data_IF_481791375550
#
_entry.id   IF_481791375550
#
_cell.length_a   1.000
_cell.length_b   1.000
_cell.length_c   1.000
_cell.angle_alpha   90.00
_cell.angle_beta   90.00
_cell.angle_gamma   90.00
#
_symmetry.space_group_name_H-M   'P 1'
#
loop_
_entity.id
_entity.type
_entity.pdbx_description
1 polymer ?
#
# COMPACT_ATOMS: atom_id res chain seq x y z
N UNK A 1 -4.79 15.34 7.93
CA UNK A 1 -3.18 15.90 6.76
C UNK A 1 -2.93 14.95 6.08
N UNK A 2 -2.96 13.22 6.95
CA UNK A 2 -2.11 12.09 6.04
C UNK A 2 -3.25 12.00 4.93
N UNK A 3 -4.53 11.73 4.80
CA UNK A 3 -5.38 11.45 3.37
C UNK A 3 -4.91 12.56 2.30
N UNK A 4 -4.54 13.84 2.29
CA UNK A 4 -4.20 14.57 1.64
C UNK A 4 -3.23 14.38 0.88
N UNK A 5 -2.07 13.90 1.91
CA UNK A 5 -0.35 13.44 1.32
C UNK A 5 -1.19 12.39 0.42
N UNK A 6 -2.61 11.58 0.58
CA UNK A 6 -2.30 10.18 -0.38
C UNK A 6 -3.32 10.25 -1.02
N UNK A 7 -4.02 11.54 -1.45
CA UNK A 7 -5.09 11.98 -2.23
C UNK A 7 -4.66 11.16 -3.61
N UNK A 8 -3.34 11.37 -4.35
CA UNK A 8 -2.82 10.76 -5.47
C UNK A 8 -2.63 9.68 -5.75
N UNK A 9 -2.85 8.43 -4.88
CA UNK A 9 -3.56 6.84 -4.53
C UNK A 9 -5.27 6.88 -4.97
N UNK A 10 -5.94 7.67 -5.08
CA UNK A 10 -7.35 7.54 -4.72
C UNK A 10 -8.00 9.11 -4.94
N UNK A 11 -9.44 9.64 -6.14
CA UNK A 11 -9.50 10.41 -5.67
C UNK A 11 -11.56 10.47 -6.13
N UNK A 12 -12.10 9.25 -5.54
CA UNK A 12 -13.53 9.06 -6.38
C UNK A 12 -14.18 9.27 -5.05
N UNK A 13 -13.85 8.92 -3.98
CA UNK A 13 -14.22 9.30 -2.94
C UNK A 13 -13.38 8.84 -1.61
N UNK A 14 -13.78 9.38 -0.37
CA UNK A 14 -12.98 9.97 0.83
C UNK A 14 -14.13 9.48 2.25
N UNK A 15 -13.10 9.29 3.02
CA UNK A 15 -14.35 9.10 4.49
C UNK A 15 -13.30 9.12 5.78
N UNK A 16 -13.80 9.63 6.35
CA UNK A 16 -12.97 9.01 7.92
C UNK A 16 -14.27 8.23 9.48
N UNK A 17 -13.56 7.18 9.83
CA UNK A 17 -14.30 6.83 11.28
C UNK A 17 -13.59 7.68 12.42
N UNK A 18 -14.14 8.11 13.14
CA UNK A 18 -13.72 8.85 14.34
C UNK A 18 -13.85 8.28 15.52
N UNK A 19 -13.50 7.60 16.60
CA UNK A 19 -13.72 7.18 18.09
C UNK A 19 -14.19 9.19 18.62
N UNK A 20 -15.33 9.12 19.19
CA UNK A 20 -15.47 10.35 20.15
C UNK A 20 -16.12 9.58 21.44
N UNK A 21 -16.08 10.02 22.07
CA UNK A 21 -16.58 9.76 23.69
C UNK A 21 -17.23 8.15 24.15
N UNK A 22 -18.23 8.07 23.49
CA UNK A 22 -18.44 6.51 23.77
C UNK A 22 -19.59 5.83 22.17
N UNK A 23 -18.58 6.52 21.10
CA UNK A 23 -18.96 5.76 19.97
C UNK A 23 -18.13 6.39 18.89
N UNK A 24 -18.82 5.74 17.19
CA UNK A 24 -17.49 5.57 16.22
C UNK A 24 -18.60 7.27 15.34
N UNK A 25 -17.96 8.41 14.71
CA UNK A 25 -18.76 8.82 14.41
C UNK A 25 -17.82 8.74 12.87
N UNK A 26 -18.97 8.47 12.00
CA UNK A 26 -18.61 8.56 10.25
C UNK A 26 -18.82 9.43 9.50
N UNK A 27 -17.95 10.06 8.70
CA UNK A 27 -17.57 11.11 7.42
C UNK A 27 -17.06 10.39 6.02
N UNK A 28 -18.29 10.53 5.23
CA UNK A 28 -17.60 9.98 4.07
C UNK A 28 -18.98 11.02 2.69
N UNK A 29 -18.19 11.03 1.64
CA UNK A 29 -18.25 11.63 0.57
C UNK A 29 -17.99 10.58 -0.71
N UNK A 30 -18.72 10.97 -1.37
CA UNK A 30 -18.39 10.98 -3.35
C UNK A 30 -17.37 11.88 -3.43
N UNK A 31 -16.38 12.22 -4.46
CA UNK A 31 -14.90 13.12 -5.35
C UNK A 31 -14.60 13.03 -4.20
N UNK A 32 -13.61 14.41 -4.05
CA UNK A 32 -12.33 14.84 -3.23
C UNK A 32 -12.40 15.26 -1.95
N UNK A 33 -11.16 14.89 -1.31
CA UNK A 33 -11.31 15.08 0.03
C UNK A 33 -11.63 15.81 0.98
N UNK A 34 -11.79 16.98 -0.13
CA UNK A 34 -12.22 18.65 0.41
C UNK A 34 -13.91 18.38 0.81
N UNK A 35 -14.50 17.42 0.34
CA UNK A 35 -15.99 17.44 0.50
C UNK A 35 -16.12 16.53 2.11
N UNK A 36 -14.95 15.77 2.68
CA UNK A 36 -14.95 15.50 3.86
C UNK A 36 -14.37 16.42 4.87
N UNK A 37 -13.47 17.40 4.57
CA UNK A 37 -12.79 18.20 5.30
C UNK A 37 -14.63 19.34 5.04
N UNK A 38 -15.38 19.42 4.70
CA UNK A 38 -16.21 20.40 4.84
C UNK A 38 -17.36 20.01 6.37
N UNK A 39 -17.38 18.60 5.59
CA UNK A 39 -17.85 17.88 7.23
C UNK A 39 -17.71 17.84 8.39
N UNK A 40 -16.52 17.67 8.18
CA UNK A 40 -15.71 17.72 9.57
C UNK A 40 -15.92 19.24 9.91
N UNK A 41 -15.18 20.27 9.13
CA UNK A 41 -15.38 21.45 10.01
C UNK A 41 -16.79 22.46 10.54
N UNK A 42 -17.88 21.52 9.67
CA UNK A 42 -19.68 21.48 10.40
C UNK A 42 -19.61 20.65 11.58
N UNK A 43 -18.66 19.71 12.13
CA UNK A 43 -18.49 18.96 12.84
C UNK A 43 -17.38 18.72 13.91
N UNK A 44 -17.21 20.51 14.76
CA UNK A 44 -16.05 20.53 15.44
C UNK A 44 -15.80 19.78 16.69
N UNK A 45 -17.06 19.24 17.35
CA UNK A 45 -16.74 18.95 18.58
C UNK A 45 -16.44 17.72 18.23
N UNK A 46 -16.55 16.58 17.17
CA UNK A 46 -16.02 15.41 16.99
C UNK A 46 -14.69 15.61 16.75
N UNK A 47 -13.98 16.65 16.26
CA UNK A 47 -12.70 16.89 16.11
C UNK A 47 -11.80 17.10 17.46
N UNK A 48 -12.65 18.19 18.13
CA UNK A 48 -12.08 17.90 19.69
C UNK A 48 -11.74 16.96 20.52
N UNK A 49 -12.72 16.24 20.53
CA UNK A 49 -13.02 15.28 21.59
C UNK A 49 -12.05 13.89 20.82
N UNK A 50 -12.15 13.43 19.87
CA UNK A 50 -11.09 12.28 19.01
C UNK A 50 -9.84 12.33 19.24
N UNK A 51 -9.33 11.26 19.66
CA UNK A 51 -8.12 10.56 19.43
C UNK A 51 -7.61 9.61 19.12
N UNK A 52 -8.80 8.88 17.89
CA UNK A 52 -8.20 7.57 17.74
C UNK A 52 -9.34 7.84 16.40
N UNK A 53 -8.64 7.19 15.26
CA UNK A 53 -9.78 7.22 13.91
C UNK A 53 -8.46 6.95 12.46
N UNK A 54 -9.81 6.29 11.75
CA UNK A 54 -9.45 5.66 10.38
C UNK A 54 -9.93 6.63 9.08
N UNK A 55 -9.06 6.59 8.05
CA UNK A 55 -9.37 7.00 7.12
C UNK A 55 -9.03 7.15 6.00
N UNK A 56 -10.01 6.84 4.65
CA UNK A 56 -9.19 6.45 3.41
C UNK A 56 -9.39 7.40 2.25
N UNK A 57 -8.76 6.85 1.00
CA UNK A 57 -9.14 8.21 0.06
C UNK A 57 -9.19 6.97 -1.23
N UNK A 58 -10.16 6.49 -1.74
CA UNK A 58 -10.82 5.83 -2.67
C UNK A 58 -10.31 5.73 -4.28
N UNK A 59 -10.17 4.72 -4.86
CA UNK A 59 -9.97 4.60 -6.89
C UNK A 59 -10.67 3.23 -6.38
N UNK A 60 -12.14 3.21 -7.18
CA UNK A 60 -12.92 2.51 -7.09
C UNK A 60 -12.48 1.59 -7.83
N UNK A 61 -12.33 0.39 -7.50
CA UNK A 61 -12.40 -1.07 -8.55
C UNK A 61 -13.68 -1.68 -8.52
N UNK A 62 -14.11 -2.14 -7.31
CA UNK A 62 -15.63 -2.65 -7.13
C UNK A 62 -16.87 -2.00 -6.95
N UNK A 63 -17.17 -1.73 -7.45
CA UNK A 63 -19.09 -1.05 -7.01
C UNK A 63 -18.88 0.28 -7.60
N UNK A 64 -20.30 0.78 -7.84
CA UNK A 64 -20.26 2.42 -8.45
C UNK A 64 -19.44 2.99 -7.23
N UNK A 65 -18.68 4.57 -7.66
CA UNK A 65 -18.75 5.93 -6.74
C UNK A 65 -20.13 6.29 -6.03
N UNK A 66 -19.68 6.00 -4.57
CA UNK A 66 -21.26 6.00 -4.54
C UNK A 66 -20.50 6.54 -2.47
N UNK A 67 -21.83 7.08 -1.71
CA UNK A 67 -21.13 7.03 -0.57
C UNK A 67 -21.25 6.24 0.55
N UNK A 68 -22.19 5.49 0.13
CA UNK A 68 -22.26 3.68 0.63
C UNK A 68 -21.16 3.18 0.19
N UNK A 69 -20.72 3.18 -1.13
CA UNK A 69 -19.54 2.52 -1.43
C UNK A 69 -17.99 3.05 -0.65
N UNK A 70 -18.14 3.84 -0.56
CA UNK A 70 -17.11 4.82 -0.02
C UNK A 70 -16.40 4.32 1.22
N UNK A 71 -15.39 4.45 2.12
CA UNK A 71 -14.56 3.62 3.22
C UNK A 71 -14.79 4.90 4.39
N UNK A 72 -14.77 4.57 5.31
CA UNK A 72 -14.42 2.96 6.02
C UNK A 72 -15.98 2.18 5.70
N UNK A 73 -16.08 0.75 5.81
CA UNK A 73 -17.10 -0.14 6.01
C UNK A 73 -17.30 -0.56 6.84
N UNK A 74 -18.59 -0.60 7.68
CA UNK A 74 -19.07 -1.20 8.71
C UNK A 74 -19.59 -2.61 8.46
N UNK A 75 -19.48 -3.48 10.05
CA UNK A 75 -20.43 -4.47 9.96
C UNK A 75 -22.17 -3.79 9.82
N UNK A 76 -22.87 -4.25 10.16
CA UNK A 76 -24.12 -4.72 10.30
C UNK A 76 -25.10 -3.69 11.24
N UNK A 77 -24.00 -3.13 12.22
CA UNK A 77 -24.81 -3.03 13.59
C UNK A 77 -24.01 -1.23 13.60
N UNK A 78 -23.14 -1.43 12.56
CA UNK A 78 -21.87 -0.08 12.91
C UNK A 78 -20.56 -0.71 13.80
N UNK A 79 -20.76 -1.33 14.79
CA UNK A 79 -20.00 -1.19 15.33
C UNK A 79 -18.18 -1.86 15.09
N UNK A 80 -17.86 -1.99 14.21
CA UNK A 80 -16.62 -2.37 13.67
C UNK A 80 -16.46 -1.70 12.39
N UNK A 81 -15.57 -0.86 11.90
CA UNK A 81 -15.06 0.07 11.38
C UNK A 81 -13.66 -0.70 10.20
N UNK A 82 -13.99 -0.30 9.23
CA UNK A 82 -12.57 -1.24 8.41
C UNK A 82 -12.13 -0.19 7.87
N UNK A 83 -11.12 0.00 7.15
CA UNK A 83 -10.51 0.85 5.62
C UNK A 83 -9.30 0.03 4.98
N UNK A 84 -9.60 -0.49 3.63
CA UNK A 84 -8.92 -1.40 3.23
C UNK A 84 -8.57 -1.04 1.50
N UNK A 85 -6.71 -1.08 1.49
CA UNK A 85 -6.65 -1.38 0.43
C UNK A 85 -7.04 -2.03 -0.04
N UNK A 86 -6.94 -2.73 -2.00
CA UNK A 86 -6.75 -4.06 -2.34
C UNK A 86 -8.10 -4.69 -2.57
N UNK A 87 -8.32 -5.81 -2.70
CA UNK A 87 -8.95 -6.71 -3.76
C UNK A 87 -9.45 -8.13 -2.70
N UNK A 88 -10.50 -8.03 -2.17
CA UNK A 88 -10.67 -9.80 -1.63
C UNK A 88 -11.82 -10.23 -2.91
N UNK A 89 -10.89 -11.71 -3.31
CA UNK A 89 -11.07 -12.26 -4.42
C UNK A 89 -12.26 -13.44 -4.24
N UNK A 90 -12.24 -13.55 -3.10
CA UNK A 90 -13.54 -14.63 -2.35
C UNK A 90 -14.84 -13.86 -2.03
N UNK A 91 -14.68 -12.72 -2.09
CA UNK A 91 -15.88 -11.79 -1.16
C UNK A 91 -17.51 -12.23 -1.53
N UNK A 92 -17.75 -13.01 -2.86
CA UNK A 92 -19.11 -13.18 -2.88
C UNK A 92 -19.33 -14.31 -2.64
N UNK A 93 -18.21 -15.28 -1.94
CA UNK A 93 -18.44 -16.67 -1.35
C UNK A 93 -18.70 -16.09 0.32
N UNK A 94 -18.10 -15.70 0.79
CA UNK A 94 -18.04 -14.77 1.93
C UNK A 94 -19.43 -14.34 2.50
N UNK A 95 -19.75 -13.34 1.19
CA UNK A 95 -20.55 -12.78 1.28
C UNK A 95 -22.10 -13.58 1.41
N UNK A 96 -22.41 -14.37 0.59
CA UNK A 96 -23.47 -16.10 0.77
C UNK A 96 -23.29 -16.22 1.86
N UNK A 97 -22.27 -16.67 2.59
CA UNK A 97 -22.27 -17.66 3.69
C UNK A 97 -22.71 -16.70 4.83
N UNK A 98 -22.49 -15.17 4.91
CA UNK A 98 -22.85 -14.37 5.85
C UNK A 98 -24.07 -13.79 5.40
N UNK A 99 -24.62 -13.76 4.41
CA UNK A 99 -26.17 -13.75 4.44
C UNK A 99 -27.02 -14.76 4.55
N UNK A 100 -26.50 -16.02 4.46
CA UNK A 100 -27.38 -16.83 4.88
C UNK A 100 -27.36 -16.53 7.07
N UNK A 101 -26.55 -16.82 7.41
CA UNK A 101 -26.51 -16.25 8.56
C UNK A 101 -27.43 -15.04 9.55
N UNK A 102 -27.72 -14.11 8.22
CA UNK A 102 -28.61 -13.47 8.76
C UNK A 102 -28.02 -11.73 8.71
N UNK A 103 -26.50 -11.61 7.96
CA UNK A 103 -26.25 -10.54 8.04
C UNK A 103 -26.59 -9.22 7.19
N UNK A 104 -26.80 -8.10 7.16
CA UNK A 104 -27.24 -7.02 5.97
C UNK A 104 -25.91 -6.44 5.18
N UNK A 105 -25.60 -6.70 3.89
CA UNK A 105 -24.80 -5.83 3.57
C UNK A 105 -25.50 -4.41 3.19
N UNK A 106 -24.62 -3.54 3.09
CA UNK A 106 -24.72 -2.26 2.57
C UNK A 106 -24.57 -1.42 1.55
N UNK A 107 -23.03 -2.09 0.84
CA UNK A 107 -22.51 -2.01 -0.12
C UNK A 107 -22.34 -2.48 -1.19
N UNK A 108 -21.74 -2.39 -2.33
CA UNK A 108 -21.65 -3.40 -3.44
C UNK A 108 -19.70 -3.66 -3.35
N UNK A 109 -18.79 -3.11 -2.65
CA UNK A 109 -18.20 -3.53 -2.64
C UNK A 109 -17.74 -4.79 -2.26
N UNK A 110 -16.38 -5.34 -2.77
CA UNK A 110 -15.62 -7.01 -1.91
C UNK A 110 -15.19 -6.78 -0.78
N UNK A 111 -14.71 -5.57 -0.05
CA UNK A 111 -14.50 -5.20 1.27
C UNK A 111 -14.92 -5.28 2.06
N UNK A 112 -16.65 -5.18 2.34
CA UNK A 112 -17.26 -4.71 3.52
C UNK A 112 -17.39 -6.04 4.03
N UNK A 113 -17.26 -7.43 3.69
CA UNK A 113 -17.09 -8.78 4.42
C UNK A 113 -16.31 -8.42 5.50
N UNK A 114 -15.26 -7.85 5.11
CA UNK A 114 -13.64 -7.75 6.22
C UNK A 114 -14.64 -7.46 7.35
N UNK A 115 -15.11 -6.45 7.63
CA UNK A 115 -15.99 -5.70 8.68
C UNK A 115 -17.01 -6.91 9.26
N UNK A 116 -17.73 -7.40 8.56
CA UNK A 116 -18.74 -8.42 9.21
C UNK A 116 -18.30 -9.77 9.66
N UNK A 117 -16.82 -10.10 8.82
CA UNK A 117 -15.94 -11.39 9.44
C UNK A 117 -15.47 -11.00 10.98
N UNK A 118 -15.02 -9.60 11.02
CA UNK A 118 -13.86 -9.14 11.79
C UNK A 118 -15.33 -8.80 13.50
N UNK A 119 -16.62 -8.35 13.09
CA UNK A 119 -17.55 -8.48 13.96
C UNK A 119 -18.01 -9.98 14.38
N UNK A 120 -17.91 -10.88 13.30
CA UNK A 120 -18.71 -12.53 13.62
C UNK A 120 -17.61 -12.75 14.77
N UNK A 121 -16.06 -13.06 14.38
CA UNK A 121 -15.23 -13.36 15.25
C UNK A 121 -15.08 -12.49 16.91
N UNK A 122 -15.31 -11.37 16.67
CA UNK A 122 -15.05 -10.68 17.96
C UNK A 122 -15.66 -11.41 19.44
N UNK A 123 -14.82 -11.75 20.42
CA UNK A 123 -15.30 -12.00 21.90
C UNK A 123 -14.70 -11.62 22.67
N UNK A 124 -14.17 -9.72 22.51
CA UNK A 124 -13.84 -8.93 23.48
C UNK A 124 -12.09 -9.21 23.36
N UNK A 125 -11.56 -9.69 21.87
CA UNK A 125 -10.05 -9.50 21.65
C UNK A 125 -10.57 -9.35 20.11
N UNK A 126 -9.90 -7.76 19.60
CA UNK A 126 -9.71 -7.27 18.23
C UNK A 126 -8.84 -7.86 17.16
N UNK A 127 -7.32 -8.36 18.17
CA UNK A 127 -6.24 -8.91 17.54
C UNK A 127 -6.77 -10.17 16.68
N UNK A 128 -7.44 -10.67 17.41
CA UNK A 128 -8.35 -12.79 17.25
C UNK A 128 -9.39 -12.48 16.02
N UNK A 129 -9.91 -11.53 16.52
CA UNK A 129 -10.94 -11.14 15.08
C UNK A 129 -10.45 -10.84 14.20
N UNK A 130 -9.51 -9.88 13.88
CA UNK A 130 -8.49 -9.57 12.53
C UNK A 130 -7.92 -10.96 12.38
N UNK A 131 -7.28 -11.47 12.85
CA UNK A 131 -6.80 -13.23 12.63
C UNK A 131 -7.38 -13.90 12.52
N UNK A 132 -8.55 -14.16 12.79
CA UNK A 132 -9.79 -15.12 11.91
C UNK A 132 -10.53 -14.08 10.83
N UNK A 133 -9.98 -13.11 10.59
CA UNK A 133 -10.69 -12.55 9.76
C UNK A 133 -9.42 -12.37 8.16
N UNK A 134 -8.63 -12.57 8.70
CA UNK A 134 -7.21 -12.78 7.70
C UNK A 134 -7.34 -14.13 7.20
N UNK A 135 -6.84 -14.99 8.10
CA UNK A 135 -7.11 -16.90 7.63
C UNK A 135 -8.38 -16.97 7.06
N UNK A 136 -9.70 -15.93 6.54
CA UNK A 136 -10.56 -16.50 5.67
C UNK A 136 -10.72 -15.72 4.20
N UNK A 137 -9.88 -14.61 3.94
CA UNK A 137 -9.85 -13.89 3.10
C UNK A 137 -8.60 -14.90 1.92
N UNK A 138 -9.29 -14.07 0.69
CA UNK A 138 -8.27 -14.71 -0.38
C UNK A 138 -8.28 -13.10 -1.27
N UNK A 139 -7.04 -12.90 -1.68
CA UNK A 139 -6.98 -12.03 -2.48
C UNK A 139 -5.19 -11.40 -1.97
N UNK A 140 -5.63 -9.70 -2.42
CA UNK A 140 -4.31 -9.26 -1.59
C UNK A 140 -5.11 -7.67 -1.64
N UNK A 141 -4.75 -7.48 0.21
CA UNK A 141 -5.17 -6.68 1.01
C UNK A 141 -5.02 -6.13 1.93
N UNK A 142 -4.66 -4.45 2.19
CA UNK A 142 -4.01 -4.00 4.00
C UNK A 142 -5.32 -3.63 4.30
N UNK A 143 -5.76 -4.07 5.66
CA UNK A 143 -6.65 -3.16 6.11
C UNK A 143 -6.47 -3.01 7.65
N UNK A 144 -6.94 -1.68 8.10
CA UNK A 144 -7.18 -1.42 9.34
C UNK A 144 -8.54 -1.35 9.93
N UNK A 145 -8.91 -2.15 11.39
CA UNK A 145 -9.78 -2.12 11.79
C UNK A 145 -10.06 -1.48 12.46
N UNK A 146 -10.90 -0.80 13.39
CA UNK A 146 -11.42 -0.20 14.75
C UNK A 146 -12.63 -0.91 15.08
N UNK A 147 -12.81 -1.00 16.39
CA UNK A 147 -14.28 -1.27 17.16
C UNK A 147 -14.81 -0.57 18.21
N UNK A 148 -16.39 -0.52 18.59
CA UNK A 148 -16.74 0.60 19.86
C UNK A 148 -15.94 0.20 20.83
N UNK A 149 -15.95 -1.12 20.81
CA UNK A 149 -15.76 -1.80 22.19
C UNK A 149 -14.35 -1.69 22.83
N UNK A 150 -13.43 -1.46 21.89
CA UNK A 150 -11.99 -1.50 22.33
C UNK A 150 -11.51 0.13 22.20
N UNK A 151 -11.94 0.95 22.91
CA UNK A 151 -11.56 2.62 22.32
C UNK A 151 -9.92 2.89 22.09
N UNK A 152 -9.64 3.32 21.27
CA UNK A 152 -8.60 3.37 21.12
C UNK A 152 -6.98 2.75 20.61
N UNK A 153 -7.43 1.51 20.27
CA UNK A 153 -6.62 0.74 19.72
C UNK A 153 -7.52 0.10 18.33
N UNK A 154 -6.34 0.39 17.06
CA UNK A 154 -6.41 -0.30 15.54
C UNK A 154 -5.74 -1.44 16.21
N UNK A 155 -6.38 -2.27 14.91
CA UNK A 155 -5.47 -3.72 14.51
C UNK A 155 -5.63 -3.64 13.22
N UNK A 156 -4.31 -3.87 12.76
CA UNK A 156 -4.19 -3.71 10.93
C UNK A 156 -3.23 -4.88 10.48
N UNK A 157 -3.34 -5.73 9.30
CA UNK A 157 -2.78 -6.43 8.60
C UNK A 157 -2.77 -6.20 7.34
N UNK A 158 -1.99 -7.00 6.66
CA UNK A 158 -1.74 -7.28 4.94
C UNK A 158 -1.17 -8.31 4.53
N UNK A 159 -1.69 -8.20 3.60
CA UNK A 159 -1.54 -9.30 2.42
C UNK A 159 -0.76 -8.71 0.99
N UNK A 160 0.09 -9.01 0.63
CA UNK A 160 1.12 -8.02 -0.96
C UNK A 160 0.34 -6.42 -1.07
N UNK A 161 -0.27 -5.74 -0.04
CA UNK A 161 -0.33 -4.87 -0.13
C UNK A 161 0.70 -3.87 1.01
N UNK A 162 0.95 -2.96 0.74
CA UNK A 162 1.74 -1.97 1.74
C UNK A 162 1.43 -1.27 2.81
N UNK A 163 1.62 -1.65 3.96
CA UNK A 163 1.69 -0.93 5.21
C UNK A 163 2.51 -0.77 6.45
N UNK A 164 2.41 0.34 6.71
CA UNK A 164 3.38 0.83 7.32
C UNK A 164 3.14 1.60 8.17
N UNK A 165 3.92 1.50 9.91
CA UNK A 165 3.30 2.50 11.20
C UNK A 165 4.45 3.29 11.12
N UNK A 166 3.96 4.17 11.68
CA UNK A 166 4.91 5.58 12.36
C UNK A 166 5.40 5.74 13.89
N UNK A 167 6.12 5.43 14.35
CA UNK A 167 6.08 5.40 16.24
C UNK A 167 6.81 7.22 16.22
N UNK A 168 5.45 7.09 17.30
CA UNK A 168 5.85 8.94 17.99
C UNK A 168 5.86 8.97 19.37
N UNK A 169 6.00 9.28 20.24
CA UNK A 169 6.46 9.70 21.64
C UNK A 169 4.63 9.75 21.92
N UNK A 170 4.00 8.96 22.62
CA UNK A 170 2.81 8.87 22.95
C UNK A 170 1.97 8.89 22.06
N UNK A 171 2.72 8.41 20.59
CA UNK A 171 1.13 8.63 19.45
C UNK A 171 1.90 7.32 18.28
N UNK A 172 0.89 6.60 17.39
CA UNK A 172 1.09 5.71 16.90
C UNK A 172 0.01 6.24 15.59
N UNK A 173 0.83 5.75 14.08
CA UNK A 173 0.39 6.45 12.90
C UNK A 173 0.35 4.95 12.39
N UNK A 174 -0.65 4.75 11.30
CA UNK A 174 -0.80 3.24 10.46
C UNK A 174 -0.88 3.95 9.21
N UNK A 175 -0.52 3.90 7.89
CA UNK A 175 -0.43 4.58 6.87
C UNK A 175 -0.33 3.18 5.54
N UNK A 176 -0.83 3.15 4.74
CA UNK A 176 -0.24 3.09 3.43
C UNK A 176 0.88 3.43 2.61
N UNK A 177 1.61 4.60 3.07
CA UNK A 177 2.90 5.01 2.69
C UNK A 177 2.86 6.27 3.76
N UNK A 178 4.63 6.02 3.95
CA UNK A 178 5.32 6.97 4.51
C UNK A 178 5.03 8.52 4.87
N UNK A 179 4.69 9.12 3.33
CA UNK A 179 4.43 10.97 3.69
C UNK A 179 3.20 10.89 4.49
N UNK A 180 2.49 10.03 4.99
CA UNK A 180 1.22 10.55 5.31
C UNK A 180 0.92 10.63 6.83
N UNK A 181 1.99 10.46 7.46
CA UNK A 181 2.42 10.67 8.88
C UNK A 181 3.96 11.04 9.10
N UNK A 182 4.85 11.40 8.01
CA UNK A 182 6.25 12.09 8.05
C UNK A 182 6.26 12.93 9.09
N UNK A 183 5.44 14.44 8.72
CA UNK A 183 5.18 15.58 10.01
C UNK A 183 5.34 14.96 10.98
N UNK A 184 5.34 13.72 12.03
CA UNK A 184 4.91 13.99 13.31
C UNK A 184 6.34 12.58 13.36
N UNK A 185 6.70 11.49 12.43
CA UNK A 185 7.70 11.13 12.95
C UNK A 185 8.76 10.29 11.70
N UNK A 186 10.08 10.14 11.78
CA UNK A 186 10.51 9.41 10.80
C UNK A 186 11.22 7.80 10.92
N UNK A 187 10.67 7.23 12.19
CA UNK A 187 10.76 5.84 12.83
C UNK A 187 9.37 5.12 12.13
N UNK A 188 10.03 4.45 10.99
CA UNK A 188 9.08 3.55 10.27
C UNK A 188 9.19 2.03 10.36
N UNK A 189 8.15 1.60 10.98
CA UNK A 189 8.14 -0.08 11.02
C UNK A 189 7.47 -0.70 9.89
N UNK A 190 8.01 -1.54 9.13
CA UNK A 190 7.44 -2.12 7.75
C UNK A 190 6.50 -3.19 7.89
N UNK A 191 5.68 -3.71 7.92
CA UNK A 191 4.44 -4.71 8.39
C UNK A 191 5.05 -6.11 7.28
N UNK A 192 5.53 -7.24 7.73
CA UNK A 192 5.39 -8.26 6.01
C UNK A 192 4.04 -9.07 6.23
N UNK A 193 3.77 -9.54 5.23
CA UNK A 193 2.46 -10.15 4.68
C UNK A 193 2.51 -11.21 5.76
N UNK A 194 0.85 -11.38 6.68
CA UNK A 194 0.54 -11.78 7.53
C UNK A 194 0.87 -11.71 9.07
N UNK A 195 1.41 -10.05 8.83
CA UNK A 195 1.34 -9.45 10.28
C UNK A 195 0.06 -8.84 10.92
N UNK A 196 0.21 -9.22 12.23
CA UNK A 196 -1.15 -8.80 12.82
C UNK A 196 -0.88 -7.49 13.37
N UNK A 197 -0.25 -5.88 13.70
CA UNK A 197 -0.25 -5.13 14.82
C UNK A 197 -1.72 -4.63 15.52
N UNK A 198 -0.95 -4.65 16.71
CA UNK A 198 -1.97 -4.11 17.74
C UNK A 198 -1.03 -2.70 17.94
N UNK A 199 -2.09 -1.65 17.42
CA UNK A 199 -1.59 -0.74 17.62
C UNK A 199 -2.35 0.27 18.66
N UNK A 200 -1.52 0.96 19.45
CA UNK A 200 -2.13 1.74 20.45
C UNK A 200 -1.44 3.55 20.75
N UNK A 201 -1.34 4.27 21.83
CA UNK A 201 -0.82 5.30 22.21
C UNK A 201 0.73 4.50 22.46
N UNK A 202 0.49 3.57 23.42
CA UNK A 202 1.61 3.17 24.23
C UNK A 202 2.93 2.83 23.52
N UNK A 203 2.12 2.02 22.56
CA UNK A 203 3.07 1.23 21.24
C UNK A 203 2.33 0.57 20.17
N UNK A 204 3.34 -0.33 19.83
CA UNK A 204 3.02 -1.61 18.60
C UNK A 204 3.10 -2.82 18.66
N UNK A 205 2.17 -3.73 19.43
CA UNK A 205 2.32 -5.23 19.57
C UNK A 205 2.22 -6.01 17.98
N UNK A 206 3.27 -6.72 17.30
CA UNK A 206 3.16 -7.40 16.34
C UNK A 206 2.94 -8.57 16.47
N UNK A 207 2.04 -9.80 15.97
CA UNK A 207 1.76 -11.41 15.94
C UNK A 207 1.90 -11.45 14.43
N UNK A 208 3.06 -12.97 13.61
CA UNK A 208 2.53 -13.79 13.03
C UNK A 208 1.01 -14.14 12.96
N UNK A 209 0.66 -14.74 12.20
CA UNK A 209 -0.59 -15.77 11.35
C UNK A 209 -1.00 -16.54 12.78
N UNK A 210 0.39 -17.35 13.61
CA UNK A 210 -0.38 -18.57 14.26
C UNK A 210 -0.45 -17.86 16.02
N UNK A 211 -0.10 -16.47 16.05
CA UNK A 211 -0.20 -15.62 17.50
C UNK A 211 1.15 -15.88 17.96
N UNK A 212 1.94 -15.84 17.21
CA UNK A 212 3.42 -15.51 17.95
C UNK A 212 3.92 -14.06 17.80
N UNK A 213 4.59 -13.47 18.92
CA UNK A 213 5.26 -12.20 18.73
C UNK A 213 6.40 -12.28 17.67
N UNK A 214 6.15 -11.24 17.00
CA UNK A 214 7.19 -11.00 15.86
C UNK A 214 8.21 -9.51 16.19
N UNK A 215 9.20 -9.10 16.21
CA UNK A 215 10.09 -8.49 15.99
C UNK A 215 10.59 -7.76 14.82
N UNK A 216 9.79 -6.71 14.67
CA UNK A 216 10.15 -5.79 13.26
C UNK A 216 11.46 -4.47 13.48
N UNK A 217 12.28 -4.37 12.49
CA UNK A 217 13.06 -3.76 12.84
C UNK A 217 12.50 -2.02 12.06
N UNK A 218 13.09 -1.26 13.37
CA UNK A 218 12.49 0.34 12.73
C UNK A 218 13.64 0.47 12.02
N UNK A 219 12.90 1.17 10.73
CA UNK A 219 13.97 2.10 9.79
C UNK A 219 13.77 3.50 10.14
N UNK A 220 14.73 4.61 10.07
CA UNK A 220 14.48 6.06 10.38
C UNK A 220 14.78 6.53 8.61
N UNK A 221 13.70 6.96 8.07
CA UNK A 221 13.28 7.87 6.76
C UNK A 221 14.59 8.70 6.77
N UNK A 222 15.55 8.69 5.86
CA UNK A 222 16.60 9.85 5.59
C UNK A 222 15.96 11.02 4.52
N UNK A 223 14.94 10.97 3.79
CA UNK A 223 14.93 11.84 2.62
C UNK A 223 13.56 12.80 3.27
N UNK A 224 13.47 14.11 3.33
CA UNK A 224 12.56 14.95 3.43
C UNK A 224 11.06 15.18 3.04
N UNK A 225 10.14 15.36 3.75
CA UNK A 225 8.57 15.78 3.16
C UNK A 225 8.30 17.09 1.81
N UNK A 226 9.69 17.90 1.87
CA UNK A 226 9.62 18.85 1.11
C UNK A 226 9.49 18.38 -0.12
N UNK A 227 10.32 16.94 -0.69
CA UNK A 227 11.14 16.81 -1.98
C UNK A 227 9.19 16.16 -2.57
N UNK A 228 8.49 15.76 -1.65
CA UNK A 228 7.20 15.03 -1.78
C UNK A 228 6.18 16.30 -1.75
N UNK A 229 6.10 17.75 -1.60
CA UNK A 229 5.46 18.94 -1.92
C UNK A 229 6.16 19.39 -3.55
N UNK A 230 5.12 20.62 -3.87
CA UNK A 230 5.14 21.04 -5.21
C UNK A 230 5.73 22.12 -5.27
N UNK A 231 6.52 22.21 -4.07
CA UNK A 231 8.33 23.32 -4.21
C UNK A 231 7.64 24.61 -4.56
N UNK A 232 6.40 25.23 -5.33
CA UNK A 232 5.92 26.31 -5.45
C UNK A 232 5.63 26.11 -7.10
N UNK A 233 5.37 24.86 -7.82
CA UNK A 233 5.17 24.30 -8.81
C UNK A 233 3.46 24.36 -8.69
N UNK A 234 2.80 24.76 -10.01
CA UNK A 234 1.31 24.65 -10.21
C UNK A 234 1.00 22.95 -9.76
N UNK A 235 1.60 22.71 -10.03
CA UNK A 235 1.60 20.82 -10.56
C UNK A 235 2.68 20.09 -9.95
N UNK A 236 2.59 18.81 -9.52
CA UNK A 236 3.67 17.65 -9.88
C UNK A 236 4.14 17.57 -10.67
N UNK A 237 3.43 17.38 -11.82
CA UNK A 237 3.95 16.86 -12.71
C UNK A 237 4.66 17.95 -13.55
N UNK A 238 4.74 19.30 -13.63
CA UNK A 238 5.25 20.45 -13.62
C UNK A 238 6.45 20.18 -13.16
N UNK A 239 6.58 20.34 -11.79
CA UNK A 239 7.61 20.33 -10.86
C UNK A 239 8.86 19.22 -11.61
N UNK A 240 8.15 17.77 -11.63
CA UNK A 240 8.52 16.78 -11.87
C UNK A 240 9.13 16.83 -13.42
N UNK A 241 8.99 17.72 -14.18
CA UNK A 241 9.67 17.70 -15.31
C UNK A 241 10.54 18.76 -15.09
N UNK A 242 10.42 19.93 -14.49
CA UNK A 242 11.71 20.33 -14.62
C UNK A 242 12.93 20.52 -14.05
N UNK A 243 12.74 18.89 -12.78
CA UNK A 243 13.63 18.55 -12.15
C UNK A 243 14.36 17.20 -12.81
N UNK A 244 13.62 16.88 -13.80
CA UNK A 244 14.78 15.93 -14.73
C UNK A 244 16.22 16.24 -15.18
N UNK A 245 16.27 16.96 -14.88
CA UNK A 245 17.96 17.59 -14.89
C UNK A 245 18.86 17.04 -13.69
N UNK A 246 17.85 16.98 -12.39
CA UNK A 246 18.86 17.01 -11.23
C UNK A 246 18.75 15.48 -11.03
N UNK A 247 17.52 15.46 -11.00
CA UNK A 247 17.14 13.35 -10.92
C UNK A 247 18.12 12.86 -11.89
N UNK A 248 18.42 13.29 -13.02
CA UNK A 248 19.39 12.39 -13.83
C UNK A 248 20.71 12.52 -13.05
N UNK A 249 21.15 13.70 -13.28
CA UNK A 249 22.47 13.61 -12.44
C UNK A 249 23.05 12.74 -11.26
N UNK A 250 21.69 12.78 -9.99
CA UNK A 250 21.67 11.96 -8.93
C UNK A 250 21.49 10.31 -9.15
N UNK A 251 21.20 10.61 -10.88
CA UNK A 251 21.09 8.42 -10.72
C UNK A 251 22.20 8.53 -11.19
N UNK A 252 23.36 9.08 -11.76
CA UNK A 252 24.31 8.40 -12.24
C UNK A 252 25.49 9.07 -11.63
N UNK A 253 25.51 10.58 -10.88
CA UNK A 253 26.48 10.53 -10.45
C UNK A 253 27.78 9.70 -9.23
N UNK A 254 26.94 8.77 -8.75
CA UNK A 254 27.88 8.12 -7.75
C UNK A 254 28.40 6.62 -8.25
N UNK A 255 27.30 6.61 -9.49
CA UNK A 255 28.05 5.28 -10.89
C UNK A 255 28.77 5.47 -11.84
N UNK A 256 29.42 6.48 -12.08
CA UNK A 256 30.48 7.54 -12.77
C UNK A 256 31.51 8.02 -12.57
N UNK A 257 31.82 7.77 -11.26
CA UNK A 257 33.12 8.46 -10.32
C UNK A 257 34.29 7.47 -11.05
N UNK A 258 34.39 6.74 -11.41
CA UNK A 258 35.32 6.26 -12.46
C UNK A 258 35.45 6.57 -13.88
N UNK A 259 36.58 6.97 -14.39
CA UNK A 259 36.95 7.38 -15.45
C UNK A 259 37.00 6.62 -16.88
N UNK A 260 37.33 4.81 -16.10
CA UNK A 260 37.51 3.89 -17.11
C UNK A 260 36.52 2.95 -17.32
N UNK A 261 35.21 3.40 -16.51
CA UNK A 261 33.72 2.86 -17.05
C UNK A 261 32.51 3.14 -15.64
N UNK A 262 31.54 2.40 -15.61
CA UNK A 262 30.43 2.10 -14.94
C UNK A 262 30.38 1.74 -13.23
N UNK A 263 29.96 2.06 -12.13
CA UNK A 263 30.34 1.04 -11.12
C UNK A 263 28.98 0.71 -10.76
N UNK A 264 28.93 -0.40 -10.48
CA UNK A 264 27.19 -1.07 -10.13
C UNK A 264 27.56 -2.05 -8.58
N UNK A 265 28.70 -1.71 -7.87
CA UNK A 265 29.21 -2.72 -6.75
C UNK A 265 28.15 -2.41 -5.86
N UNK A 266 27.46 -1.50 -5.87
CA UNK A 266 26.27 -1.01 -4.37
C UNK A 266 25.23 -2.22 -4.84
N UNK A 267 25.42 -2.97 -6.20
CA UNK A 267 23.77 -3.50 -6.66
C UNK A 267 23.96 -4.82 -5.90
N UNK A 268 25.27 -5.46 -5.27
CA UNK A 268 25.77 -6.58 -4.86
C UNK A 268 26.01 -7.51 -5.62
N UNK A 269 24.85 -8.78 -6.32
CA UNK A 269 24.87 -10.14 -6.55
C UNK A 269 25.43 -9.89 -8.00
N UNK A 270 25.64 -8.79 -8.61
CA UNK A 270 25.85 -8.58 -10.14
C UNK A 270 26.95 -7.92 -10.31
N UNK A 271 27.91 -8.66 -10.57
CA UNK A 271 29.42 -8.73 -11.45
C UNK A 271 29.47 -8.65 -12.69
N UNK A 272 30.98 -8.55 -13.09
CA UNK A 272 31.24 -8.29 -14.33
C UNK A 272 31.38 -9.80 -14.98
N UNK A 273 31.70 -10.87 -14.17
CA UNK A 273 31.26 -12.26 -14.54
C UNK A 273 30.59 -12.60 -14.58
N UNK A 274 28.89 -12.55 -14.21
CA UNK A 274 27.77 -12.29 -14.44
C UNK A 274 27.19 -12.13 -15.72
N UNK A 275 27.19 -10.92 -15.76
CA UNK A 275 27.14 -9.64 -16.46
C UNK A 275 27.90 -9.89 -18.12
N UNK A 276 29.08 -11.00 -18.31
CA UNK A 276 29.31 -11.90 -19.49
C UNK A 276 29.33 -12.96 -19.53
N UNK A 277 28.46 -13.63 -18.54
CA UNK A 277 27.69 -15.23 -19.19
C UNK A 277 26.57 -15.32 -19.44
N UNK A 278 25.94 -13.80 -19.13
CA UNK A 278 24.37 -13.79 -19.76
C UNK A 278 23.90 -14.06 -21.46
N UNK A 279 22.86 -14.57 -21.44
CA UNK A 279 22.64 -15.22 -22.96
C UNK A 279 21.30 -14.84 -23.33
N UNK A 280 20.52 -13.88 -22.23
CA UNK A 280 19.71 -13.16 -22.65
C UNK A 280 18.93 -12.54 -21.74
N UNK A 281 18.46 -11.48 -21.98
CA UNK A 281 17.89 -10.21 -20.94
C UNK A 281 16.33 -10.14 -21.28
N UNK A 282 15.46 -10.44 -20.38
CA UNK A 282 14.41 -10.45 -20.17
C UNK A 282 14.00 -9.55 -19.39
N UNK A 283 13.09 -8.21 -19.63
CA UNK A 283 12.74 -6.39 -19.11
C UNK A 283 10.98 -6.86 -18.92
N UNK A 284 10.69 -6.99 -17.63
CA UNK A 284 8.97 -7.19 -17.49
C UNK A 284 8.61 -6.13 -16.83
N UNK A 285 7.82 -5.29 -17.18
CA UNK A 285 7.36 -4.16 -16.71
C UNK A 285 6.15 -3.85 -17.40
N UNK A 286 4.93 -2.77 -16.54
CA UNK A 286 3.77 -2.39 -17.04
C UNK A 286 4.00 -0.85 -17.25
N UNK A 287 3.14 -0.26 -18.30
CA UNK A 287 2.63 1.72 -18.64
C UNK A 287 4.18 1.64 -18.91
N UNK A 288 4.12 3.09 -18.30
CA UNK A 288 5.77 4.19 -18.72
C UNK A 288 6.94 2.89 -18.41
N UNK A 289 7.14 2.40 -17.57
CA UNK A 289 8.40 1.47 -17.38
C UNK A 289 8.45 0.53 -17.80
N UNK A 290 7.56 0.02 -19.05
CA UNK A 290 7.44 -0.86 -20.13
C UNK A 290 8.04 -0.09 -21.58
N UNK A 291 7.91 0.88 -21.63
CA UNK A 291 8.70 2.29 -22.66
C UNK A 291 10.02 2.60 -22.20
N UNK A 292 10.06 2.23 -21.10
CA UNK A 292 11.54 2.58 -20.59
C UNK A 292 11.96 1.40 -21.03
N UNK A 293 12.13 0.01 -20.77
CA UNK A 293 12.82 -1.11 -21.17
C UNK A 293 12.61 -1.52 -23.17
N UNK A 294 11.72 -0.60 -23.57
CA UNK A 294 11.83 -0.99 -24.98
C UNK A 294 12.80 0.27 -25.54
N UNK A 295 13.34 1.57 -24.43
CA UNK A 295 14.51 1.73 -25.06
C UNK A 295 15.70 1.71 -24.37
N UNK A 296 15.46 0.47 -23.49
CA UNK A 296 17.06 0.55 -23.18
C UNK A 296 17.10 -0.97 -23.52
N UNK A 297 16.83 -1.76 -24.11
CA UNK A 297 16.64 -2.62 -25.25
C UNK A 297 17.70 -2.06 -26.50
N UNK A 298 17.54 -1.45 -27.27
CA UNK A 298 18.26 -0.79 -28.22
C UNK A 298 19.77 -0.30 -27.41
N UNK A 299 19.57 0.42 -26.61
CA UNK A 299 21.25 0.76 -25.84
C UNK A 299 21.65 -0.98 -25.26
N UNK A 300 21.61 -1.72 -25.22
CA UNK A 300 21.99 -3.08 -24.16
C UNK A 300 22.18 -3.71 -25.86
N UNK A 301 21.58 -4.28 -27.16
CA UNK A 301 21.78 -4.95 -28.01
C UNK A 301 22.70 -4.21 -28.39
N UNK A 302 22.85 -2.80 -28.66
CA UNK A 302 23.33 -1.83 -29.46
C UNK A 302 24.85 -2.05 -28.97
N UNK A 303 25.19 -2.11 -27.84
CA UNK A 303 26.46 -1.85 -26.90
C UNK A 303 27.15 -3.00 -26.57
N UNK A 304 26.01 -3.64 -25.68
CA UNK A 304 26.54 -5.46 -25.40
C UNK A 304 26.89 -6.77 -26.35
N UNK A 305 25.61 -6.58 -27.36
CA UNK A 305 25.06 -7.56 -27.77
C UNK A 305 24.63 -8.77 -27.77
N UNK A 306 24.10 -8.52 -26.50
CA UNK A 306 23.33 -8.97 -25.56
C UNK A 306 21.96 -9.21 -26.06
N UNK A 307 20.69 -10.51 -26.45
CA UNK A 307 19.58 -10.34 -26.45
C UNK A 307 18.57 -9.89 -25.78
N UNK A 308 17.56 -8.65 -25.82
CA UNK A 308 16.96 -8.07 -25.05
C UNK A 308 15.39 -8.73 -25.66
N UNK A 309 14.52 -9.58 -24.72
CA UNK A 309 13.01 -9.18 -24.90
C UNK A 309 12.76 -8.43 -23.83
N UNK A 310 11.29 -7.43 -24.45
CA UNK A 310 10.59 -7.04 -23.30
C UNK A 310 9.26 -6.75 -22.97
N UNK A 311 8.71 -7.25 -21.90
CA UNK A 311 7.57 -7.85 -21.96
C UNK A 311 6.73 -7.02 -20.84
N UNK A 312 5.11 -7.55 -21.54
CA UNK A 312 3.99 -6.87 -20.64
C UNK A 312 4.04 -7.94 -19.08
N UNK A 313 4.28 -7.41 -18.25
CA UNK A 313 4.46 -8.06 -16.78
C UNK A 313 3.02 -9.15 -16.20
N UNK A 314 1.67 -8.09 -16.96
CA UNK A 314 0.84 -9.08 -17.15
C UNK A 314 0.07 -9.98 -18.20
N UNK A 315 1.21 -10.34 -19.09
CA UNK A 315 1.11 -11.32 -20.23
C UNK A 315 1.95 -12.51 -19.34
N UNK A 316 3.14 -11.70 -19.27
CA UNK A 316 4.63 -12.75 -18.63
C UNK A 316 4.18 -13.97 -17.85
N UNK A 317 3.23 -13.06 -16.69
CA UNK A 317 2.71 -13.93 -15.74
C UNK A 317 1.59 -15.14 -16.13
N UNK A 318 1.28 -15.18 -17.01
CA UNK A 318 -0.01 -16.26 -17.32
C UNK A 318 0.69 -16.74 -18.63
N UNK A 319 1.97 -16.77 -19.39
CA UNK A 319 2.52 -18.04 -20.20
C UNK A 319 3.35 -18.95 -20.32
N UNK A 320 3.27 -19.25 -18.60
CA UNK A 320 5.00 -20.20 -18.68
C UNK A 320 5.86 -19.65 -18.91
N UNK A 321 6.75 -18.94 -18.74
CA UNK A 321 7.60 -18.14 -19.12
C UNK A 321 8.82 -18.98 -19.02
N UNK A 322 9.67 -19.19 -20.27
CA UNK A 322 10.85 -20.23 -19.99
C UNK A 322 12.06 -19.10 -20.06
N UNK A 323 12.45 -19.50 -19.17
CA UNK A 323 13.77 -18.56 -17.91
C UNK A 323 15.00 -19.65 -18.15
N UNK A 324 16.32 -19.64 -18.78
CA UNK A 324 17.21 -20.44 -18.42
C UNK A 324 18.11 -19.86 -17.37
N UNK A 325 19.50 -21.11 -17.38
CA UNK A 325 20.07 -20.90 -15.94
C UNK A 325 20.51 -19.45 -16.36
N UNK A 326 21.58 -19.23 -17.37
CA UNK A 326 22.37 -18.14 -18.08
C UNK A 326 21.48 -16.19 -18.43
N UNK A 327 19.87 -16.58 -18.09
CA UNK A 327 19.23 -15.61 -18.43
C UNK A 327 19.07 -14.39 -16.76
N UNK A 328 18.90 -13.20 -17.47
CA UNK A 328 18.39 -12.32 -16.33
C UNK A 328 17.24 -11.53 -16.53
N UNK A 329 16.42 -11.68 -15.96
CA UNK A 329 15.37 -11.13 -15.82
C UNK A 329 15.52 -9.89 -14.70
N UNK A 330 14.65 -8.53 -15.52
CA UNK A 330 15.12 -7.07 -14.93
C UNK A 330 13.37 -6.49 -14.82
N UNK A 331 13.13 -6.46 -13.39
CA UNK A 331 11.41 -5.85 -13.19
C UNK A 331 11.95 -4.37 -13.49
N UNK A 332 11.63 -3.39 -13.94
CA UNK A 332 11.35 -1.89 -14.06
C UNK A 332 9.86 -1.64 -13.07
N UNK A 333 10.11 -1.40 -12.11
CA UNK A 333 8.92 -0.16 -12.03
C UNK A 333 9.53 0.68 -11.02
N UNK A 334 8.63 2.16 -10.75
CA UNK A 334 8.62 3.51 -10.43
C UNK A 334 8.24 3.33 -8.74
N UNK A 335 7.17 2.90 -8.65
CA UNK A 335 6.59 2.27 -6.82
C UNK A 335 7.17 1.45 -6.18
N UNK A 336 8.08 0.24 -6.84
CA UNK A 336 8.52 -0.84 -6.09
C UNK A 336 6.96 -1.96 -5.87
N UNK A 337 5.73 -1.56 -5.96
CA UNK A 337 4.51 -2.21 -5.77
C UNK A 337 3.77 -2.47 -6.86
N UNK A 338 4.45 -2.53 -7.82
CA UNK A 338 3.40 -2.59 -9.22
C UNK A 338 3.19 -3.83 -9.43
N UNK A 339 1.86 -4.23 -8.41
CA UNK A 339 1.35 -6.14 -8.65
C UNK A 339 1.39 -7.21 -9.95
N UNK A 340 1.40 -6.74 -10.94
CA UNK A 340 1.94 -7.40 -12.13
C UNK A 340 3.65 -7.62 -12.74
N UNK A 341 4.32 -6.82 -12.19
CA UNK A 341 5.53 -6.89 -12.14
C UNK A 341 5.97 -7.72 -10.98
N UNK A 342 5.79 -7.46 -9.99
CA UNK A 342 6.44 -8.13 -8.92
C UNK A 342 6.02 -9.50 -9.19
N UNK A 343 4.80 -10.09 -9.40
CA UNK A 343 4.23 -11.24 -9.85
C UNK A 343 4.99 -12.10 -10.88
N UNK A 344 5.85 -10.96 -11.81
CA UNK A 344 6.30 -11.66 -13.14
C UNK A 344 7.66 -12.00 -11.89
N UNK A 345 7.93 -11.25 -11.40
CA UNK A 345 9.53 -11.20 -11.11
C UNK A 345 9.59 -12.79 -10.22
N UNK A 346 8.19 -13.17 -9.48
CA UNK A 346 8.37 -14.27 -8.35
C UNK A 346 8.24 -15.66 -9.49
N UNK A 347 7.75 -15.37 -10.54
CA UNK A 347 7.65 -16.57 -11.86
C UNK A 347 8.83 -16.59 -12.73
N UNK A 348 9.97 -15.54 -12.61
CA UNK A 348 11.13 -15.83 -12.90
C UNK A 348 12.28 -16.25 -12.14
N UNK A 349 11.76 -15.97 -10.49
CA UNK A 349 12.63 -16.85 -9.35
C UNK A 349 12.55 -18.40 -9.47
#
# INVERSE_FOLDING_TARGET
KGLKRLEYRGYDSAGVALFTNDKIELKKSQGKLENVEKLLNGASEVLKTSRCGIGHTRWATHGRVTEENAHPHANGDGSVQVVVNGIVENYAQLKAEMTEEGARFTSETDVEVIAHLVAKAYAGDLVEAVRYAESRLEGHYAFVAMIESEPGVLVATRHECPLVIGRADGESYIASAVPAFLEHTREVLELDDGDIARITPSGVEIEDREGQGVEREAVTVDWDAETAEKGGYETFMLKEIHEQADALAETIADRTVRIDGVDLGDLGEIDDELLRGLSRIVIVACGTSYHAGLHGRYAIEGWARVPVEVEMASEYRYRDPVVGPNDLVIGITQSGETRDTLAAMRCAK
#
